data_IF_184224775892
#
_entry.id   IF_184224775892
#
_cell.length_a   1.000
_cell.length_b   1.000
_cell.length_c   1.000
_cell.angle_alpha   90.00
_cell.angle_beta   90.00
_cell.angle_gamma   90.00
#
_symmetry.space_group_name_H-M   'P 1'
#
loop_
_entity.id
_entity.type
_entity.pdbx_description
1 polymer ?
#
# COMPACT_ATOMS: atom_id res chain seq x y z
N UNK A 1 -14.17 3.18 -5.66
CA UNK A 1 -13.34 3.29 -4.75
C UNK A 1 -12.38 1.89 -4.40
N UNK A 2 -13.25 1.06 -4.04
CA UNK A 2 -12.01 -0.38 -3.53
C UNK A 2 -10.92 -0.98 -4.79
N UNK A 3 -11.44 -0.66 -6.38
CA UNK A 3 -10.11 -1.02 -7.32
C UNK A 3 -8.94 0.13 -6.95
N UNK A 4 -9.37 1.33 -6.82
CA UNK A 4 -8.51 2.73 -6.96
C UNK A 4 -7.67 2.61 -5.55
N UNK A 5 -8.37 2.39 -4.24
CA UNK A 5 -7.47 1.96 -2.99
C UNK A 5 -6.80 0.54 -3.23
N UNK A 6 -6.74 -0.03 -4.17
CA UNK A 6 -6.08 -1.37 -4.68
C UNK A 6 -4.84 -1.02 -5.21
N UNK A 7 -5.13 -0.57 -6.39
CA UNK A 7 -4.16 0.16 -6.77
C UNK A 7 -3.02 1.38 -6.47
N UNK A 8 -3.61 2.16 -5.68
CA UNK A 8 -2.81 3.12 -4.70
C UNK A 8 -2.29 2.51 -3.57
N UNK A 9 -2.56 1.12 -2.83
CA UNK A 9 -1.49 0.97 -1.79
C UNK A 9 -0.77 -0.21 -2.68
N UNK A 10 -0.75 -1.20 -3.87
CA UNK A 10 0.15 -1.63 -4.39
C UNK A 10 1.25 -0.62 -4.85
N UNK A 11 1.05 0.64 -5.68
CA UNK A 11 1.53 1.52 -5.81
C UNK A 11 2.79 2.30 -4.97
N UNK A 12 2.15 2.33 -3.59
CA UNK A 12 2.79 2.80 -2.66
C UNK A 12 4.00 1.62 -2.10
N UNK A 13 3.43 0.17 -1.76
CA UNK A 13 4.23 -0.67 -1.69
C UNK A 13 5.51 -0.68 -2.56
N UNK A 14 5.08 -0.65 -3.91
CA UNK A 14 6.14 -0.72 -4.90
C UNK A 14 7.02 0.28 -4.92
N UNK A 15 6.61 1.73 -4.67
CA UNK A 15 7.61 2.63 -4.36
C UNK A 15 8.51 2.80 -3.04
N UNK A 16 7.83 2.45 -1.91
CA UNK A 16 9.24 2.69 -1.18
C UNK A 16 9.68 1.12 -1.58
N UNK A 17 9.17 -0.06 -1.84
CA UNK A 17 10.37 -1.30 -1.91
C UNK A 17 11.50 -0.97 -2.85
N UNK A 18 11.24 0.25 -4.02
CA UNK A 18 12.17 0.40 -4.56
C UNK A 18 13.05 1.63 -4.15
N UNK A 19 12.54 2.76 -3.52
CA UNK A 19 12.86 3.57 -2.53
C UNK A 19 14.45 2.56 -1.67
N UNK A 20 13.99 1.37 -1.09
CA UNK A 20 15.16 0.87 -0.53
C UNK A 20 15.75 0.01 -0.88
N UNK A 21 15.29 -0.58 -2.05
CA UNK A 21 16.30 -1.62 -2.44
C UNK A 21 17.16 -0.87 -4.11
N UNK A 22 16.70 0.07 -4.39
CA UNK A 22 17.36 0.83 -5.52
C UNK A 22 17.97 2.27 -5.13
N UNK A 23 17.14 3.12 -4.64
CA UNK A 23 17.41 4.27 -4.20
C UNK A 23 18.59 4.49 -2.57
N UNK A 24 18.18 3.57 -1.98
CA UNK A 24 19.15 3.41 -1.01
C UNK A 24 21.00 2.60 -1.14
N UNK A 25 20.86 1.68 -1.87
CA UNK A 25 21.90 0.93 -3.06
C UNK A 25 22.61 1.98 -3.49
N UNK A 26 22.04 2.57 -4.46
CA UNK A 26 22.28 3.75 -5.16
C UNK A 26 23.32 4.18 -4.78
N UNK A 27 22.78 5.36 -3.14
CA UNK A 27 23.04 6.29 -2.05
C UNK A 27 24.13 5.67 -1.71
N UNK A 28 24.42 4.44 -0.98
CA UNK A 28 25.39 4.13 -0.14
C UNK A 28 26.57 3.80 -1.28
N UNK A 29 26.44 2.74 -2.25
CA UNK A 29 27.25 2.01 -3.49
C UNK A 29 27.76 3.26 -4.13
N UNK A 30 27.05 4.12 -4.83
CA UNK A 30 27.58 5.37 -5.59
C UNK A 30 27.83 6.73 -5.30
N UNK A 31 27.11 7.17 -4.19
CA UNK A 31 27.40 8.18 -3.41
C UNK A 31 26.17 9.15 -4.09
N UNK A 32 25.36 8.57 -5.26
CA UNK A 32 24.34 9.14 -5.70
C UNK A 32 22.87 9.67 -4.66
N UNK A 33 22.70 10.62 -4.63
CA UNK A 33 21.64 10.90 -3.88
C UNK A 33 20.19 11.26 -5.00
N UNK A 34 20.45 11.36 -6.15
CA UNK A 34 19.52 11.33 -7.09
C UNK A 34 18.06 10.53 -6.73
N UNK A 35 18.71 9.49 -6.34
CA UNK A 35 17.38 8.35 -6.41
C UNK A 35 16.44 8.51 -5.00
N UNK A 36 17.37 8.84 -4.02
CA UNK A 36 16.58 9.40 -2.91
C UNK A 36 16.00 10.38 -3.30
N UNK A 37 16.45 11.42 -3.67
CA UNK A 37 15.13 12.93 -4.34
C UNK A 37 14.52 12.90 -4.90
N UNK A 38 14.47 11.85 -5.83
CA UNK A 38 13.68 12.18 -6.75
C UNK A 38 12.16 10.62 -6.47
N UNK A 39 12.51 9.54 -5.73
CA UNK A 39 11.53 8.83 -5.17
C UNK A 39 10.70 9.29 -3.82
N UNK A 40 11.43 9.61 -3.06
CA UNK A 40 11.10 10.30 -1.30
C UNK A 40 10.02 10.85 -1.89
N UNK A 41 9.72 12.02 -2.56
CA UNK A 41 8.56 12.75 -3.18
C UNK A 41 7.45 12.37 -3.94
N UNK A 42 7.95 11.30 -4.66
CA UNK A 42 6.99 9.94 -5.42
C UNK A 42 5.95 9.39 -4.33
N UNK A 43 6.56 8.75 -3.19
CA UNK A 43 6.50 7.78 -2.40
C UNK A 43 5.78 8.82 -0.98
N UNK A 44 6.00 9.85 -0.78
CA UNK A 44 5.85 10.84 -0.21
C UNK A 44 4.13 10.94 -0.66
N UNK A 45 3.93 11.45 -2.05
CA UNK A 45 2.19 11.91 -2.22
C UNK A 45 1.68 10.28 -2.66
N UNK A 46 2.37 9.25 -2.81
CA UNK A 46 1.53 8.09 -2.63
C UNK A 46 0.95 7.67 -1.36
N UNK A 47 1.99 7.74 -0.12
CA UNK A 47 1.77 7.53 1.18
C UNK A 47 0.02 8.51 1.71
N UNK A 48 0.29 9.70 1.26
CA UNK A 48 -0.69 10.49 1.82
C UNK A 48 -1.85 10.54 1.00
N UNK A 49 -1.82 9.78 -0.25
CA UNK A 49 -3.41 9.42 -1.59
C UNK A 49 -3.51 7.93 -0.46
N UNK A 50 -2.67 7.10 -0.02
CA UNK A 50 -3.20 5.76 0.61
C UNK A 50 -3.60 6.33 2.28
N UNK A 51 -3.01 7.25 2.75
CA UNK A 51 -3.75 7.55 4.24
C UNK A 51 -5.28 8.34 3.48
N UNK A 52 -4.89 9.02 2.87
CA UNK A 52 -6.64 9.41 2.43
C UNK A 52 -7.89 8.58 1.90
N UNK A 53 -7.28 7.63 1.43
CA UNK A 53 -8.15 6.45 0.99
C UNK A 53 -7.94 5.48 2.02
N UNK A 54 -7.54 5.26 2.92
CA UNK A 54 -7.88 4.40 3.83
C UNK A 54 -9.13 5.12 5.21
N UNK A 55 -8.89 6.53 4.72
CA UNK A 55 -10.27 7.03 5.70
C UNK A 55 -11.41 6.82 5.22
N UNK A 56 -11.61 6.80 3.41
CA UNK A 56 -12.64 6.89 2.43
C UNK A 56 -13.18 5.51 2.53
N UNK A 57 -12.29 4.35 2.59
CA UNK A 57 -12.26 3.18 3.04
C UNK A 57 -12.85 2.40 3.80
N UNK A 58 -13.01 3.23 5.28
CA UNK A 58 -13.16 2.65 6.39
C UNK A 58 -14.44 3.01 6.78
N UNK A 59 -15.17 3.48 6.25
CA UNK A 59 -16.41 3.50 6.54
C UNK A 59 -17.46 2.34 5.39
N UNK A 60 -16.77 2.15 3.80
CA UNK A 60 -17.34 1.68 3.15
C UNK A 60 -17.40 -0.26 3.17
N UNK A 61 -15.83 0.03 4.23
CA UNK A 61 -15.49 -1.48 4.55
C UNK A 61 -16.10 -2.08 6.15
N UNK A 62 -16.69 -1.43 6.71
CA UNK A 62 -17.09 -1.04 8.22
C UNK A 62 -16.09 -1.63 8.92
N UNK A 63 -14.66 -0.73 8.64
CA UNK A 63 -13.55 -1.36 9.59
C UNK A 63 -13.50 -0.58 10.96
N UNK A 64 -13.27 -1.24 12.19
CA UNK A 64 -12.74 -0.94 13.25
C UNK A 64 -11.93 -0.09 13.34
N UNK A 65 -12.02 0.73 15.12
CA UNK A 65 -10.69 1.43 14.31
C UNK A 65 -9.12 1.10 14.82
N UNK A 66 -9.33 -0.59 15.27
CA UNK A 66 -7.78 -1.58 15.62
C UNK A 66 -7.53 -1.54 14.13
N UNK A 67 -8.68 -2.02 13.21
CA UNK A 67 -8.42 -2.13 11.88
C UNK A 67 -7.35 -0.88 10.94
N UNK A 68 -8.13 -0.05 11.02
CA UNK A 68 -7.48 1.66 11.25
C UNK A 68 -6.40 1.47 11.26
N UNK A 69 -5.56 1.71 12.08
CA UNK A 69 -4.45 1.90 12.63
C UNK A 69 -3.46 0.66 12.53
N UNK A 70 -4.28 -0.80 12.23
CA UNK A 70 -3.40 -1.76 11.69
C UNK A 70 -2.99 -0.87 9.85
N UNK A 71 -3.43 -0.84 9.07
CA UNK A 71 -3.54 -0.52 7.84
C UNK A 71 -3.46 0.81 7.63
N UNK A 72 -2.84 1.75 8.37
CA UNK A 72 -1.74 2.80 8.35
C UNK A 72 -0.72 2.52 9.36
N UNK A 73 -0.44 1.53 9.97
CA UNK A 73 0.49 0.90 10.34
C UNK A 73 1.37 0.22 9.42
N UNK A 74 0.28 -0.32 8.76
CA UNK A 74 1.17 -1.05 7.69
C UNK A 74 1.57 -0.39 6.15
N UNK A 75 1.31 0.64 6.28
CA UNK A 75 1.68 1.75 5.59
C UNK A 75 3.07 2.55 6.01
N UNK A 76 3.62 2.03 6.81
CA UNK A 76 4.75 2.36 6.87
C UNK A 76 6.17 0.90 6.77
N UNK A 77 5.14 -0.06 6.23
CA UNK A 77 6.18 -1.26 6.99
C UNK A 77 5.71 -1.82 5.75
N UNK A 78 7.17 -2.07 4.56
CA UNK A 78 6.67 -2.21 3.15
C UNK A 78 6.06 -3.65 2.65
N UNK A 79 5.95 -4.39 3.76
CA UNK A 79 5.34 -5.78 4.00
C UNK A 79 3.84 -5.68 3.81
N UNK A 80 3.10 -4.67 4.33
CA UNK A 80 1.37 -4.72 4.44
C UNK A 80 0.64 -4.01 4.19
N UNK A 81 0.85 -3.16 2.96
CA UNK A 81 0.39 -3.43 1.40
C UNK A 81 -0.24 -4.31 1.38
N UNK A 82 0.38 -5.43 0.85
CA UNK A 82 0.36 -6.90 0.78
C UNK A 82 -0.42 -7.73 1.22
N UNK A 83 -0.62 -7.96 2.82
CA UNK A 83 -1.11 -8.07 4.04
C UNK A 83 -2.49 -7.49 3.57
N UNK A 84 -3.18 -6.28 3.57
CA UNK A 84 -4.03 -5.31 3.22
C UNK A 84 -4.99 -5.99 2.13
N UNK A 85 -4.11 -6.07 0.94
CA UNK A 85 -5.02 -6.47 -0.06
C UNK A 85 -5.31 -7.66 -0.46
N UNK A 86 -4.16 -9.05 0.35
CA UNK A 86 -4.83 -10.13 0.72
C UNK A 86 -5.94 -10.59 1.32
N UNK A 87 -6.14 -10.17 2.26
CA UNK A 87 -6.86 -10.16 3.50
C UNK A 87 -8.16 -9.78 3.59
N UNK A 88 -8.44 -8.60 3.31
CA UNK A 88 -9.59 -7.72 2.87
C UNK A 88 -9.65 -7.13 1.59
N UNK A 89 -9.11 -7.28 0.62
CA UNK A 89 -9.98 -7.05 -0.65
C UNK A 89 -9.95 -7.87 -1.64
N UNK A 90 -9.80 -9.40 -1.30
CA UNK A 90 -10.37 -10.97 -1.39
C UNK A 90 -11.83 -10.85 -1.36
N UNK A 91 -12.98 -10.43 -2.59
CA UNK A 91 -14.25 -10.71 -2.38
C UNK A 91 -13.77 -12.59 -1.85
N UNK A 92 -15.01 -12.49 -0.63
CA UNK A 92 -14.90 -14.28 -0.44
C UNK A 92 -15.27 -14.67 -1.74
N UNK A 93 -14.51 -16.02 -2.21
CA UNK A 93 -15.06 -16.91 -3.41
C UNK A 93 -16.52 -17.11 -3.15
N UNK A 94 -17.16 -16.68 -4.37
CA UNK A 94 -18.62 -17.56 -3.93
C UNK A 94 -18.06 -18.69 -4.33
N UNK A 95 -18.91 -18.90 -2.74
CA UNK A 95 -18.94 -20.91 -3.19
C UNK A 95 -20.16 -21.01 -3.99
N UNK A 96 -19.33 -21.74 -5.09
CA UNK A 96 -19.64 -22.62 -6.31
C UNK A 96 -21.18 -21.87 -6.63
N UNK A 97 -21.31 -21.22 -7.41
CA UNK A 97 -22.25 -21.75 -8.62
C UNK A 97 -22.81 -23.35 -8.87
N UNK A 98 -23.53 -23.87 -7.96
CA UNK A 98 -24.22 -25.17 -8.09
C UNK A 98 -25.10 -25.78 -9.51
N UNK A 99 -24.74 -27.45 -9.60
CA UNK A 99 -25.61 -27.48 -10.48
C UNK A 99 -25.26 -28.29 -11.75
N UNK A 100 -25.10 -28.99 -12.19
CA UNK A 100 -25.32 -30.26 -12.93
C UNK A 100 -25.52 -31.26 -12.33
#
# INVERSE_FOLDING_TARGET
MIRVFRLVSIAEAASFLLLLLVAMPLKYGADMEVGVQLMGPIHGILFIAYVGMVFLVREALRWDMKRTVLALGASVLPVAPFLVERHWTTPAETPASSAA
#
